data_IF_103908271360
#
_entry.id   IF_103908271360
#
_cell.length_a   1.000
_cell.length_b   1.000
_cell.length_c   1.000
_cell.angle_alpha   90.00
_cell.angle_beta   90.00
_cell.angle_gamma   90.00
#
_symmetry.space_group_name_H-M   'P 1'
#
loop_
_entity.id
_entity.type
_entity.pdbx_description
1 polymer ?
#
# COMPACT_ATOMS: atom_id res chain seq x y z
N UNK A 1 36.75 -30.62 39.06
CA UNK A 1 36.09 -30.20 38.02
C UNK A 1 34.83 -29.47 38.01
N UNK A 2 34.95 -28.06 37.58
CA UNK A 2 33.83 -26.66 37.30
C UNK A 2 33.40 -26.79 36.57
N UNK A 3 32.37 -27.59 35.79
CA UNK A 3 31.14 -27.52 34.63
C UNK A 3 30.80 -25.91 34.42
N UNK A 4 31.63 -25.34 33.07
CA UNK A 4 30.64 -24.33 32.99
C UNK A 4 29.75 -24.37 31.97
N UNK A 5 28.44 -24.38 31.96
CA UNK A 5 27.28 -24.13 32.05
C UNK A 5 27.27 -22.93 31.07
N UNK A 6 28.06 -22.99 29.43
CA UNK A 6 28.13 -21.81 28.48
C UNK A 6 26.17 -21.37 28.10
N UNK A 7 25.53 -20.49 28.86
CA UNK A 7 24.11 -20.18 27.93
C UNK A 7 24.54 -19.55 26.52
N UNK A 8 23.80 -20.68 25.98
CA UNK A 8 23.89 -20.12 24.57
C UNK A 8 22.97 -19.15 24.03
N UNK A 9 23.33 -18.02 24.53
CA UNK A 9 22.61 -17.00 23.83
C UNK A 9 22.89 -17.33 21.88
N UNK A 10 21.94 -17.29 21.27
CA UNK A 10 21.54 -17.55 19.59
C UNK A 10 22.22 -16.51 19.55
N UNK A 11 22.81 -16.30 17.91
CA UNK A 11 23.23 -15.30 16.88
C UNK A 11 22.24 -14.06 17.21
N UNK A 12 22.53 -13.06 17.74
CA UNK A 12 21.90 -11.49 17.45
C UNK A 12 22.04 -11.45 15.95
N UNK A 13 21.12 -11.43 14.98
CA UNK A 13 21.65 -11.22 13.44
C UNK A 13 21.89 -10.07 13.47
N UNK A 14 23.42 -9.76 13.55
CA UNK A 14 24.03 -8.50 13.54
C UNK A 14 24.24 -7.98 11.90
N UNK A 15 23.58 -8.67 11.09
CA UNK A 15 23.50 -8.66 9.36
C UNK A 15 22.22 -8.53 9.25
N UNK A 16 21.43 -7.10 9.35
CA UNK A 16 20.45 -6.57 8.17
C UNK A 16 20.43 -7.19 7.03
N UNK A 17 20.19 -8.28 6.39
CA UNK A 17 20.29 -8.65 5.09
C UNK A 17 19.45 -7.36 4.38
N UNK A 18 20.50 -7.10 3.27
CA UNK A 18 20.28 -6.05 2.38
C UNK A 18 18.73 -6.55 1.30
N UNK A 19 18.19 -5.79 1.14
CA UNK A 19 17.17 -6.19 0.27
C UNK A 19 17.17 -6.15 -1.13
N UNK A 20 16.62 -6.73 -2.01
CA UNK A 20 17.47 -7.35 -3.66
C UNK A 20 17.05 -5.43 -4.52
N UNK A 21 16.82 -4.77 -3.89
CA UNK A 21 16.92 -3.20 -4.22
C UNK A 21 18.15 -2.79 -3.88
N UNK A 22 18.62 -2.88 -2.67
CA UNK A 22 20.02 -2.47 -2.29
C UNK A 22 21.10 -3.34 -2.77
N UNK A 23 20.61 -4.88 -2.81
CA UNK A 23 21.58 -5.46 -3.61
C UNK A 23 21.97 -5.07 -4.75
N UNK A 24 21.27 -4.63 -5.53
CA UNK A 24 21.00 -3.93 -7.53
C UNK A 24 21.80 -2.86 -7.21
N UNK A 25 21.17 -1.79 -6.37
CA UNK A 25 22.08 -0.59 -5.77
C UNK A 25 23.91 -0.91 -6.17
N UNK A 26 24.13 -1.63 -5.11
CA UNK A 26 25.27 -2.03 -4.59
C UNK A 26 25.63 -2.80 -6.07
N UNK A 27 25.44 -3.81 -6.63
CA UNK A 27 25.90 -4.35 -8.37
C UNK A 27 25.95 -2.79 -9.19
N UNK A 28 24.92 -2.09 -9.11
CA UNK A 28 25.66 -0.66 -10.22
C UNK A 28 26.69 0.12 -9.88
N UNK A 29 26.97 0.27 -8.57
CA UNK A 29 27.88 1.18 -7.81
C UNK A 29 29.46 -0.05 -7.90
N UNK A 30 29.23 -1.11 -7.93
CA UNK A 30 30.45 -2.05 -7.99
C UNK A 30 30.58 -2.25 -9.71
N UNK A 31 29.48 -2.00 -10.92
CA UNK A 31 29.60 -2.04 -11.76
C UNK A 31 30.58 -0.51 -12.19
N UNK A 32 30.80 0.41 -11.62
CA UNK A 32 30.76 2.32 -11.84
C UNK A 32 29.59 2.62 -12.57
N UNK A 33 28.65 2.03 -12.44
CA UNK A 33 26.95 2.89 -13.42
C UNK A 33 26.76 3.89 -12.48
N UNK A 34 26.51 3.49 -10.79
CA UNK A 34 26.46 5.21 -10.21
C UNK A 34 26.98 6.15 -10.86
N UNK A 35 27.57 6.56 -11.47
CA UNK A 35 28.36 7.31 -12.07
C UNK A 35 28.05 8.10 -13.44
N UNK A 36 27.12 7.26 -13.49
CA UNK A 36 26.56 7.36 -15.27
C UNK A 36 25.17 8.13 -14.94
N UNK A 37 25.02 9.50 -15.91
CA UNK A 37 23.68 10.08 -16.03
C UNK A 37 22.38 8.70 -15.94
N UNK A 38 22.29 7.59 -16.34
CA UNK A 38 21.20 6.55 -16.01
C UNK A 38 21.74 6.15 -14.69
N UNK A 39 22.13 6.10 -14.19
CA UNK A 39 22.42 5.08 -12.77
C UNK A 39 22.30 6.19 -11.61
N UNK A 40 22.66 7.24 -12.30
CA UNK A 40 22.52 8.27 -10.83
C UNK A 40 21.22 8.75 -11.34
N UNK A 41 20.11 8.79 -12.56
CA UNK A 41 18.78 8.95 -12.44
C UNK A 41 17.79 7.47 -11.54
N UNK A 42 18.31 6.20 -11.80
CA UNK A 42 17.76 5.32 -11.05
C UNK A 42 17.37 6.01 -9.30
N UNK A 43 19.63 6.01 -9.03
CA UNK A 43 19.61 5.77 -7.38
C UNK A 43 18.67 7.17 -6.86
N UNK A 44 18.51 8.40 -7.67
CA UNK A 44 17.97 9.45 -7.09
C UNK A 44 16.06 9.38 -7.43
N UNK A 45 15.82 8.21 -8.31
CA UNK A 45 14.30 8.02 -8.72
C UNK A 45 13.77 7.32 -7.25
N UNK A 46 14.52 6.41 -7.18
CA UNK A 46 14.29 5.58 -5.81
C UNK A 46 14.44 6.17 -4.79
N UNK A 47 14.93 7.45 -4.14
CA UNK A 47 14.73 7.67 -3.18
C UNK A 47 14.26 8.91 -3.00
N UNK A 48 13.53 9.96 -4.42
CA UNK A 48 12.86 10.48 -4.63
C UNK A 48 11.09 9.94 -4.48
N UNK A 49 11.05 8.53 -4.52
CA UNK A 49 9.94 7.89 -4.88
C UNK A 49 9.59 7.38 -3.45
N UNK A 50 10.19 8.07 -2.50
CA UNK A 50 10.13 7.78 -0.95
C UNK A 50 9.35 8.99 -0.03
N UNK A 51 9.87 9.86 -0.77
CA UNK A 51 9.84 11.37 -0.46
C UNK A 51 8.29 12.13 -1.03
N UNK A 52 8.20 11.64 -2.20
CA UNK A 52 7.18 12.34 -2.92
C UNK A 52 6.16 11.38 -3.39
N UNK A 53 6.28 10.26 -2.38
CA UNK A 53 4.89 9.06 -2.22
C UNK A 53 3.58 9.48 -2.28
N UNK A 54 2.88 8.74 -3.34
CA UNK A 54 1.27 9.61 -3.65
C UNK A 54 0.81 8.66 -2.84
N UNK A 55 -0.38 9.20 -1.74
CA UNK A 55 -1.50 9.01 -0.81
C UNK A 55 -2.58 7.93 -1.35
N UNK A 56 -2.65 7.06 -1.03
CA UNK A 56 -3.18 5.58 -1.13
C UNK A 56 -4.33 5.21 0.33
N UNK A 57 -5.93 4.86 -0.11
CA UNK A 57 -6.43 4.14 0.99
C UNK A 57 -6.47 2.69 0.16
N UNK A 58 -6.16 1.49 1.51
CA UNK A 58 -6.38 0.55 1.40
C UNK A 58 -7.55 0.14 1.76
N UNK A 59 -7.90 -0.98 1.10
CA UNK A 59 -7.51 -2.23 0.21
C UNK A 59 -7.28 -1.06 -1.27
N UNK A 60 -5.97 -1.65 -2.25
CA UNK A 60 -5.93 -0.62 -3.00
C UNK A 60 -5.28 -1.48 -4.46
N UNK A 61 -5.75 -1.23 -5.73
CA UNK A 61 -5.23 -1.73 -7.10
C UNK A 61 -5.21 -1.15 -7.88
N UNK A 62 -3.92 -0.97 -8.31
CA UNK A 62 -3.74 -0.33 -9.71
C UNK A 62 -2.95 -0.75 -11.11
N UNK A 63 -3.33 -1.15 -12.11
CA UNK A 63 -1.94 -1.77 -12.83
C UNK A 63 -1.67 -0.36 -13.77
N UNK A 64 -0.22 -0.68 -13.78
CA UNK A 64 0.82 0.44 -14.57
C UNK A 64 2.10 -0.14 -15.44
N UNK A 65 2.11 0.78 -16.13
CA UNK A 65 3.27 0.31 -17.21
C UNK A 65 4.84 0.94 -16.89
N UNK A 66 5.61 0.41 -16.83
CA UNK A 66 7.20 1.37 -16.40
C UNK A 66 7.85 1.18 -18.19
N UNK A 67 8.29 2.69 -18.76
CA UNK A 67 8.61 2.32 -19.60
C UNK A 67 10.44 1.82 -19.77
N UNK A 68 11.62 1.75 -20.07
CA UNK A 68 12.54 1.16 -20.56
C UNK A 68 13.03 2.40 -20.55
N UNK A 69 12.81 3.45 -21.92
CA UNK A 69 13.50 4.95 -21.61
C UNK A 69 13.51 6.05 -20.43
N UNK A 70 12.57 5.82 -19.72
CA UNK A 70 12.75 6.48 -18.30
C UNK A 70 12.79 5.97 -17.45
N UNK A 71 13.88 6.35 -16.38
CA UNK A 71 13.85 5.46 -15.15
C UNK A 71 13.05 5.51 -13.98
N UNK A 72 11.67 4.72 -14.27
CA UNK A 72 10.78 5.40 -13.14
C UNK A 72 10.75 4.87 -11.44
N UNK A 73 10.83 5.27 -10.72
CA UNK A 73 10.10 4.80 -9.44
C UNK A 73 8.99 4.81 -8.60
N UNK A 74 8.09 4.58 -8.24
CA UNK A 74 6.45 4.88 -7.81
C UNK A 74 6.96 4.31 -5.89
N UNK A 75 6.19 5.46 -5.34
CA UNK A 75 5.91 4.93 -4.23
C UNK A 75 4.62 5.46 -3.86
N UNK A 76 4.12 4.81 -3.04
CA UNK A 76 2.84 5.03 -1.64
C UNK A 76 3.08 4.70 -0.43
N UNK A 77 2.16 5.87 -0.31
CA UNK A 77 1.87 5.96 1.07
C UNK A 77 0.51 5.93 1.82
N UNK A 78 0.14 4.79 3.22
CA UNK A 78 -0.97 4.26 3.32
C UNK A 78 -1.15 3.97 4.84
N UNK A 79 -1.61 4.58 5.33
CA UNK A 79 -2.36 3.72 6.79
C UNK A 79 -2.43 2.61 7.37
N UNK A 80 -1.63 1.85 7.65
CA UNK A 80 -2.30 0.38 8.21
C UNK A 80 -2.02 0.19 9.93
N UNK A 81 -3.17 -0.36 10.57
CA UNK A 81 -3.68 -0.39 11.63
C UNK A 81 -3.14 -1.82 12.61
N UNK A 82 -2.63 -1.45 14.05
CA UNK A 82 -2.08 -2.58 14.43
C UNK A 82 -2.90 -3.58 14.19
N UNK A 83 -2.92 -4.86 14.53
CA UNK A 83 -3.63 -6.29 14.20
C UNK A 83 -3.75 -6.64 12.95
N UNK A 84 -3.60 -5.43 11.51
CA UNK A 84 -3.79 -6.04 10.35
C UNK A 84 -2.47 -7.24 9.90
N UNK A 85 -3.13 -7.95 8.99
CA UNK A 85 -2.09 -8.81 8.12
C UNK A 85 -1.80 -7.85 6.97
N UNK A 86 -1.07 -7.46 6.25
CA UNK A 86 -1.06 -6.93 4.85
C UNK A 86 -0.60 -8.31 4.29
N UNK A 87 -1.25 -8.12 2.73
CA UNK A 87 -1.03 -8.83 2.19
C UNK A 87 -0.78 -8.14 0.54
N UNK A 88 0.21 -7.55 -0.02
CA UNK A 88 1.20 -6.90 -1.30
C UNK A 88 1.39 -7.76 -2.34
N UNK A 89 0.74 -7.97 -2.93
CA UNK A 89 1.35 -8.50 -4.71
C UNK A 89 1.21 -7.77 -5.84
N UNK A 90 2.35 -7.81 -6.63
CA UNK A 90 2.79 -7.64 -7.91
C UNK A 90 2.87 -8.98 -8.80
N UNK A 91 2.22 -8.71 -9.49
CA UNK A 91 2.31 -9.41 -10.96
C UNK A 91 2.71 -8.87 -12.32
N UNK A 92 3.75 -9.31 -12.91
CA UNK A 92 4.35 -8.55 -14.16
C UNK A 92 4.04 -8.98 -15.27
N UNK A 93 4.07 -7.81 -16.68
CA UNK A 93 4.21 -8.49 -17.80
C UNK A 93 5.07 -7.83 -18.59
N UNK A 94 6.34 -8.35 -19.18
CA UNK A 94 6.58 -9.92 -19.41
C UNK A 94 6.85 -10.60 -17.44
N UNK A 95 6.59 -11.64 -17.34
CA UNK A 95 6.36 -12.78 -16.07
C UNK A 95 8.00 -12.61 -15.56
N UNK A 96 9.11 -12.96 -16.77
CA UNK A 96 10.72 -13.29 -16.42
C UNK A 96 11.51 -12.29 -17.50
N UNK A 97 12.44 -12.06 -17.13
CA UNK A 97 12.94 -10.92 -18.00
C UNK A 97 12.83 -9.50 -17.19
N UNK A 98 11.77 -9.07 -16.63
CA UNK A 98 11.42 -7.86 -16.05
C UNK A 98 11.15 -7.79 -14.14
N UNK A 99 12.81 -7.57 -13.58
CA UNK A 99 12.45 -7.47 -12.70
C UNK A 99 11.80 -6.36 -11.98
N UNK A 100 11.26 -5.87 -10.69
CA UNK A 100 10.69 -4.75 -9.74
C UNK A 100 10.62 -5.29 -8.57
N UNK A 101 12.02 -4.33 -8.01
CA UNK A 101 12.11 -4.47 -6.57
C UNK A 101 10.69 -3.76 -5.57
N UNK A 102 10.35 -4.06 -4.62
CA UNK A 102 9.52 -3.69 -3.95
C UNK A 102 9.74 -3.88 -2.42
N UNK A 103 10.19 -2.92 -1.94
CA UNK A 103 10.30 -2.68 -0.66
C UNK A 103 8.84 -2.35 0.28
N UNK A 104 9.00 -2.34 1.66
CA UNK A 104 7.86 -1.75 3.04
C UNK A 104 8.46 -1.08 4.18
N UNK A 105 8.22 0.00 4.12
CA UNK A 105 8.62 0.97 5.19
C UNK A 105 8.22 1.13 6.07
N UNK A 106 8.30 1.15 7.52
CA UNK A 106 7.37 2.26 8.34
C UNK A 106 7.71 3.90 7.94
N UNK A 107 6.76 4.52 8.25
CA UNK A 107 7.32 5.94 8.86
C UNK A 107 7.05 6.48 10.39
N UNK A 108 8.53 6.88 10.92
CA UNK A 108 8.90 7.33 12.22
C UNK A 108 8.46 8.93 12.07
N UNK A 109 7.92 9.19 13.00
CA UNK A 109 8.24 10.73 14.00
C UNK A 109 9.85 11.16 13.74
N UNK A 110 10.26 12.00 13.21
CA UNK A 110 11.61 12.49 13.58
C UNK A 110 12.66 11.81 13.05
N UNK A 111 12.86 10.26 12.51
CA UNK A 111 13.36 9.42 12.22
C UNK A 111 13.59 8.99 10.56
N UNK A 112 14.81 8.34 10.37
CA UNK A 112 14.44 8.12 8.55
C UNK A 112 13.46 6.98 8.23
N UNK A 113 13.00 6.74 7.78
CA UNK A 113 11.79 5.20 7.35
C UNK A 113 12.39 3.86 7.82
N UNK A 114 11.93 3.32 8.64
CA UNK A 114 12.47 2.05 8.53
C UNK A 114 11.91 0.47 7.63
N UNK A 115 13.21 0.27 7.37
CA UNK A 115 12.88 -0.60 6.46
C UNK A 115 12.12 -2.09 6.99
N UNK A 116 11.04 -2.54 6.90
CA UNK A 116 10.00 -3.80 7.67
C UNK A 116 9.85 -4.62 6.87
N UNK A 117 10.14 -4.30 5.50
CA UNK A 117 9.69 -5.90 4.78
C UNK A 117 9.85 -5.70 3.32
N UNK A 118 10.47 -6.97 1.81
CA UNK A 118 11.03 -6.57 0.93
C UNK A 118 9.90 -7.91 0.17
N UNK A 119 10.14 -7.41 -1.18
CA UNK A 119 9.38 -9.00 -1.57
C UNK A 119 11.00 -9.27 -2.31
N UNK A 120 10.87 -10.94 -2.14
CA UNK A 120 12.06 -11.98 -2.55
C UNK A 120 11.87 -11.79 -4.14
N UNK A 121 13.04 -11.96 -4.88
CA UNK A 121 13.14 -11.98 -6.78
C UNK A 121 12.33 -13.11 -7.27
N UNK A 122 11.80 -13.84 -6.54
CA UNK A 122 11.31 -15.13 -7.32
C UNK A 122 9.16 -14.82 -6.55
N UNK A 123 9.41 -14.79 -5.64
CA UNK A 123 7.90 -14.22 -5.29
C UNK A 123 7.35 -12.59 -5.19
N UNK A 124 7.06 -12.06 -6.12
CA UNK A 124 6.46 -11.05 -5.77
C UNK A 124 5.90 -10.14 -4.85
N UNK A 125 5.75 -10.88 -3.72
CA UNK A 125 4.82 -10.63 -2.68
C UNK A 125 5.13 -10.31 -1.18
N UNK A 126 4.80 -9.28 -0.39
CA UNK A 126 5.06 -8.85 0.64
C UNK A 126 3.78 -9.65 1.68
N UNK A 127 3.95 -10.53 2.32
CA UNK A 127 2.76 -10.90 3.81
C UNK A 127 3.73 -10.23 4.97
N UNK A 128 3.16 -9.12 5.85
CA UNK A 128 3.45 -9.03 7.04
C UNK A 128 2.13 -8.82 8.20
N UNK A 129 2.65 -8.76 9.32
CA UNK A 129 1.88 -8.50 10.75
C UNK A 129 1.89 -6.79 10.48
N UNK A 130 1.11 -6.02 11.20
CA UNK A 130 1.51 -4.72 11.60
C UNK A 130 1.29 -4.49 12.89
N UNK A 131 2.09 -4.26 13.70
CA UNK A 131 2.74 -4.21 15.03
C UNK A 131 2.17 -2.98 15.50
N UNK A 132 2.32 -1.76 14.70
CA UNK A 132 1.57 -0.56 15.20
C UNK A 132 1.01 0.22 14.19
N UNK A 133 -0.06 0.95 14.47
CA UNK A 133 -1.04 1.84 13.83
C UNK A 133 0.11 2.81 13.36
N UNK A 134 0.02 2.84 12.10
CA UNK A 134 1.04 3.70 11.62
C UNK A 134 1.10 4.52 9.69
N UNK A 135 1.20 5.45 9.34
CA UNK A 135 2.05 5.26 8.16
C UNK A 135 2.80 4.47 7.16
N UNK A 136 2.66 3.89 6.52
CA UNK A 136 3.43 3.17 5.95
C UNK A 136 4.14 3.52 4.05
N UNK A 137 5.17 3.34 3.79
CA UNK A 137 5.72 3.62 2.10
C UNK A 137 5.99 2.05 1.83
N UNK A 138 5.85 2.11 0.35
CA UNK A 138 5.58 0.99 -0.67
C UNK A 138 6.44 2.04 -1.70
N UNK A 139 7.84 1.16 -2.70
CA UNK A 139 8.31 1.40 -3.31
C UNK A 139 8.39 0.26 -4.17
N UNK A 140 8.03 0.91 -5.42
CA UNK A 140 8.57 -0.44 -6.75
C UNK A 140 8.92 0.72 -7.54
N UNK A 141 10.00 -0.16 -8.40
CA UNK A 141 11.27 0.33 -9.05
C UNK A 141 11.32 -1.08 -9.75
N UNK A 142 11.90 -0.93 -10.68
CA UNK A 142 12.58 -1.47 -12.27
C UNK A 142 13.74 -1.72 -12.59
N UNK A 143 14.66 -2.39 -12.53
CA UNK A 143 15.95 -3.07 -13.31
C UNK A 143 15.73 -1.86 -14.32
N UNK A 144 17.14 -1.07 -14.54
CA UNK A 144 17.16 -0.09 -15.74
C UNK A 144 17.36 -0.96 -17.05
N UNK A 145 16.49 -0.17 -18.03
CA UNK A 145 16.89 -0.54 -19.60
C UNK A 145 15.26 -1.60 -19.64
N UNK A 146 14.69 -1.98 -18.40
CA UNK A 146 13.70 -2.65 -19.12
C UNK A 146 12.34 -1.96 -18.42
N UNK A 147 11.25 -2.70 -19.52
CA UNK A 147 9.81 -2.15 -19.54
C UNK A 147 9.02 -3.29 -19.22
N UNK A 148 7.75 -3.05 -18.67
CA UNK A 148 6.53 -3.97 -18.60
C UNK A 148 5.33 -3.01 -17.63
N UNK A 149 4.26 -4.07 -17.81
CA UNK A 149 3.07 -3.83 -17.29
C UNK A 149 3.45 -4.58 -15.94
N UNK A 150 2.65 -3.45 -15.13
CA UNK A 150 2.33 -4.32 -13.65
C UNK A 150 1.07 -4.60 -12.85
N UNK A 151 0.96 -5.18 -12.27
CA UNK A 151 -0.76 -4.94 -11.86
C UNK A 151 -0.40 -5.32 -9.87
N UNK A 152 -0.73 -4.04 -9.26
CA UNK A 152 0.09 -4.04 -7.72
C UNK A 152 -1.77 -3.99 -7.26
N UNK A 153 -1.48 -5.09 -6.24
CA UNK A 153 -2.54 -5.18 -4.65
C UNK A 153 -2.20 -4.90 -3.74
N UNK A 154 -2.86 -4.14 -2.57
CA UNK A 154 -2.82 -3.93 -1.37
C UNK A 154 -4.25 -4.90 -0.88
N UNK A 155 -4.25 -5.34 -0.29
CA UNK A 155 -5.42 -6.06 0.93
C UNK A 155 -5.09 -6.18 2.04
N UNK A 156 -5.65 -5.92 3.24
CA UNK A 156 -5.66 -6.21 4.77
C UNK A 156 -6.64 -7.24 4.88
N UNK A 157 -5.99 -8.05 5.69
CA UNK A 157 -7.00 -8.72 6.53
C UNK A 157 -6.59 -8.69 8.61
N UNK A 158 -7.32 -9.74 9.01
CA UNK A 158 -7.06 -10.06 9.88
C UNK A 158 -5.55 -10.94 10.26
N UNK A 159 -4.71 -10.29 11.40
CA UNK A 159 -3.87 -11.41 11.33
C UNK A 159 -3.72 -12.40 12.36
N UNK A 160 -5.04 -12.56 13.17
CA UNK A 160 -5.96 -14.00 14.24
C UNK A 160 -6.49 -14.20 13.30
N UNK A 161 -6.86 -15.26 13.16
CA UNK A 161 -8.62 -16.28 13.16
C UNK A 161 -9.20 -16.06 14.05
N UNK A 162 -10.70 -15.96 13.24
CA UNK A 162 -11.51 -15.34 13.81
C UNK A 162 -12.18 -16.58 15.67
N UNK A 163 -11.72 -16.14 17.02
CA UNK A 163 -11.87 -17.07 17.99
C UNK A 163 -13.27 -17.80 18.12
N UNK A 164 -14.46 -17.73 17.21
CA UNK A 164 -15.40 -19.10 17.06
C UNK A 164 -15.48 -19.38 16.30
N UNK A 165 -15.67 -20.86 16.27
CA UNK A 165 -15.37 -21.87 15.30
C UNK A 165 -16.93 -21.74 14.18
N UNK A 166 -16.81 -21.62 13.08
CA UNK A 166 -18.18 -21.64 12.21
C UNK A 166 -19.31 -22.00 12.48
N UNK A 167 -20.39 -21.33 12.64
CA UNK A 167 -21.95 -21.19 13.23
C UNK A 167 -22.83 -20.46 12.86
N UNK A 168 -22.08 -20.23 11.01
CA UNK A 168 -23.35 -19.39 10.04
C UNK A 168 -22.77 -17.91 10.54
N UNK A 169 -23.68 -16.93 11.44
CA UNK A 169 -23.65 -15.66 11.50
C UNK A 169 -22.54 -15.43 12.32
N UNK A 170 -21.78 -14.49 12.01
CA UNK A 170 -20.46 -14.06 13.29
C UNK A 170 -21.23 -12.97 13.95
N UNK A 171 -21.14 -12.53 15.05
CA UNK A 171 -21.92 -11.14 15.72
C UNK A 171 -21.12 -10.28 16.73
N UNK A 172 -19.75 -9.45 15.98
CA UNK A 172 -19.68 -8.88 17.30
C UNK A 172 -20.54 -7.50 17.86
N UNK A 173 -21.12 -7.45 18.48
CA UNK A 173 -22.33 -6.63 19.07
C UNK A 173 -21.79 -5.78 20.13
N UNK A 174 -20.80 -6.36 20.95
CA UNK A 174 -19.84 -5.09 21.85
C UNK A 174 -18.38 -4.66 21.65
N UNK A 175 -18.26 -3.49 20.73
CA UNK A 175 -16.92 -2.96 21.07
C UNK A 175 -15.83 -2.98 22.13
N UNK A 176 -14.48 -2.92 21.62
CA UNK A 176 -13.52 -2.20 22.60
C UNK A 176 -13.94 -0.78 22.65
N UNK A 177 -13.21 0.08 24.41
CA UNK A 177 -13.70 0.84 24.77
C UNK A 177 -14.96 1.34 24.74
N UNK A 178 -15.73 0.87 24.66
CA UNK A 178 -17.04 1.24 24.56
C UNK A 178 -17.43 1.11 26.92
N UNK A 179 -18.08 2.04 27.23
CA UNK A 179 -18.32 2.11 28.62
C UNK A 179 -19.20 1.12 29.70
N UNK A 180 -18.39 0.73 30.65
CA UNK A 180 -19.33 -0.46 31.35
C UNK A 180 -19.35 0.28 32.56
N UNK A 181 -20.52 -0.44 33.68
CA UNK A 181 -21.07 -0.34 35.14
C UNK A 181 -20.94 1.18 34.99
N UNK A 182 -21.89 2.05 34.62
CA UNK A 182 -21.94 3.37 34.47
C UNK A 182 -20.93 3.94 33.91
N UNK A 183 -19.68 3.92 32.81
CA UNK A 183 -18.51 4.67 32.22
C UNK A 183 -17.50 4.34 33.38
N UNK A 184 -17.93 3.57 34.77
CA UNK A 184 -16.62 3.29 35.44
C UNK A 184 -15.55 2.65 35.13
N UNK A 185 -15.61 2.08 34.10
CA UNK A 185 -14.72 0.82 33.71
C UNK A 185 -15.19 0.46 32.04
N UNK A 186 -13.79 1.10 30.66
CA UNK A 186 -14.74 0.21 30.00
C UNK A 186 -13.81 -0.62 29.13
N UNK A 187 -14.44 -1.69 28.42
CA UNK A 187 -14.92 -2.45 27.50
C UNK A 187 -13.07 -2.93 27.17
N UNK A 188 -12.86 -3.84 27.86
CA UNK A 188 -11.43 -3.90 27.26
C UNK A 188 -11.29 -5.44 25.89
N UNK A 189 -12.38 -5.87 25.33
CA UNK A 189 -12.14 -7.12 24.34
C UNK A 189 -13.39 -6.61 23.58
N UNK A 190 -13.76 -7.34 22.68
CA UNK A 190 -15.09 -7.73 21.69
C UNK A 190 -15.48 -8.64 22.21
N UNK A 191 -17.60 -8.42 22.64
CA UNK A 191 -17.94 -9.43 22.27
C UNK A 191 -18.47 -9.83 21.53
N UNK A 192 -18.76 -11.28 21.36
CA UNK A 192 -19.02 -12.28 20.40
C UNK A 192 -20.22 -13.34 20.18
N UNK A 193 -21.20 -12.85 19.94
CA UNK A 193 -22.69 -13.46 20.59
C UNK A 193 -22.42 -14.57 19.21
N UNK A 194 -23.26 -15.94 20.03
CA UNK A 194 -23.44 -17.05 19.12
C UNK A 194 -24.46 -17.94 19.79
N UNK A 195 -25.16 -19.21 19.85
CA UNK A 195 -25.36 -20.03 20.55
C UNK A 195 -24.54 -20.20 21.33
N UNK A 196 -25.62 -21.00 22.78
CA UNK A 196 -25.04 -22.06 23.41
C UNK A 196 -24.30 -23.22 23.01
N UNK A 197 -23.07 -23.12 24.33
CA UNK A 197 -21.59 -24.53 23.79
C UNK A 197 -21.46 -24.14 22.18
N UNK A 198 -21.29 -23.10 21.21
CA UNK A 198 -20.66 -22.90 20.19
C UNK A 198 -18.68 -23.30 20.60
N UNK A 199 -18.04 -23.71 20.18
CA UNK A 199 -16.81 -24.20 20.23
C UNK A 199 -16.15 -22.83 19.99
N UNK A 200 -15.39 -22.54 21.16
CA UNK A 200 -14.68 -21.40 21.13
C UNK A 200 -13.16 -21.47 20.72
N UNK A 201 -12.31 -21.39 19.78
CA UNK A 201 -10.88 -21.82 19.20
C UNK A 201 -9.83 -20.76 19.66
N UNK A 202 -8.55 -21.40 19.10
CA UNK A 202 -7.28 -21.13 19.49
C UNK A 202 -7.47 -19.77 18.20
N UNK A 203 -7.10 -18.62 18.23
CA UNK A 203 -7.11 -17.61 17.29
C UNK A 203 -5.26 -17.67 16.73
N UNK A 204 -4.79 -18.71 17.11
CA UNK A 204 -3.27 -18.77 16.11
C UNK A 204 -2.70 -20.03 16.63
N UNK A 205 -1.67 -20.35 16.43
CA UNK A 205 -0.59 -21.60 17.04
C UNK A 205 -0.26 -20.85 18.47
N UNK A 206 -0.07 -21.63 19.30
CA UNK A 206 0.68 -21.03 20.43
C UNK A 206 0.72 -21.92 21.74
N UNK A 207 0.88 -21.52 22.71
CA UNK A 207 0.58 -22.33 24.25
C UNK A 207 -0.64 -21.41 25.05
N UNK A 208 -1.47 -22.72 25.71
CA UNK A 208 -2.27 -22.17 26.78
C UNK A 208 -1.52 -21.93 28.28
N UNK A 209 -1.45 -20.33 28.23
CA UNK A 209 -0.60 -20.18 29.71
C UNK A 209 -1.42 -20.06 31.21
N UNK A 210 -2.73 -20.34 31.26
CA UNK A 210 -3.55 -20.16 32.05
C UNK A 210 -5.07 -20.48 31.81
N UNK A 211 -5.78 -21.55 32.63
CA UNK A 211 -6.92 -22.05 32.78
C UNK A 211 -7.35 -21.78 34.05
N UNK A 212 -8.85 -21.16 34.11
CA UNK A 212 -9.52 -20.51 35.47
C UNK A 212 -10.55 -20.18 35.15
N UNK A 213 -10.49 -19.81 36.62
CA UNK A 213 -11.69 -18.51 37.13
C UNK A 213 -11.96 -17.65 37.92
N UNK A 214 -12.52 -16.88 37.43
CA UNK A 214 -12.74 -15.31 37.58
C UNK A 214 -13.92 -14.64 38.15
N UNK A 215 -14.32 -13.49 38.69
CA UNK A 215 -15.45 -12.96 38.94
C UNK A 215 -16.08 -11.96 37.71
N UNK A 216 -15.25 -11.87 37.21
CA UNK A 216 -15.46 -10.88 35.95
C UNK A 216 -15.90 -11.60 34.98
N UNK A 217 -14.61 -12.52 34.39
CA UNK A 217 -14.59 -13.20 32.61
C UNK A 217 -15.66 -14.79 33.12
N UNK A 218 -15.84 -15.21 34.74
CA UNK A 218 -16.07 -16.64 34.75
C UNK A 218 -14.92 -17.49 34.55
N UNK A 219 -15.40 -18.69 33.72
CA UNK A 219 -14.43 -20.11 33.41
C UNK A 219 -13.52 -18.77 32.07
N UNK A 220 -12.08 -19.02 32.03
CA UNK A 220 -11.58 -18.46 31.18
C UNK A 220 -10.05 -19.11 30.64
N UNK A 221 -9.80 -18.95 29.29
CA UNK A 221 -8.60 -19.11 28.82
C UNK A 221 -7.62 -18.52 28.67
N UNK A 222 -6.30 -18.29 29.08
CA UNK A 222 -5.54 -18.05 28.67
C UNK A 222 -4.16 -18.35 27.44
N UNK A 223 -3.89 -17.83 26.02
CA UNK A 223 -3.17 -18.21 25.46
C UNK A 223 -2.07 -17.15 25.31
N UNK A 224 -0.90 -17.76 24.84
CA UNK A 224 0.12 -16.47 24.04
C UNK A 224 0.50 -17.05 22.60
N UNK A 225 -0.04 -16.78 21.33
CA UNK A 225 0.45 -17.24 20.48
C UNK A 225 2.18 -17.19 20.36
N UNK A 226 2.16 -17.96 19.05
CA UNK A 226 3.63 -18.12 18.90
C UNK A 226 4.18 -17.06 18.18
N UNK A 227 5.62 -16.51 18.86
CA UNK A 227 5.86 -15.42 18.13
C UNK A 227 5.35 -13.38 18.22
N UNK A 228 4.40 -13.70 19.17
CA UNK A 228 4.08 -12.48 19.77
C UNK A 228 4.19 -12.11 21.35
N UNK A 229 4.19 -11.17 21.42
CA UNK A 229 4.21 -10.21 22.69
C UNK A 229 2.68 -9.73 23.46
N UNK A 230 1.85 -10.71 23.08
CA UNK A 230 0.59 -10.77 23.66
C UNK A 230 -0.01 -11.97 24.25
N UNK A 231 -1.20 -11.64 25.22
CA UNK A 231 -1.97 -12.79 25.63
C UNK A 231 -3.28 -12.29 25.09
N UNK A 232 -4.04 -13.70 24.21
CA UNK A 232 -5.41 -13.84 23.97
C UNK A 232 -5.71 -14.65 25.39
N UNK A 233 -7.03 -13.70 25.47
CA UNK A 233 -8.43 -14.12 26.58
C UNK A 233 -9.17 -14.34 25.94
N UNK A 234 -9.88 -15.63 26.65
CA UNK A 234 -11.04 -16.35 26.17
C UNK A 234 -11.95 -16.24 27.34
N UNK A 235 -13.28 -15.70 28.25
CA UNK A 235 -13.88 -15.25 29.11
C UNK A 235 -15.26 -15.77 28.44
N UNK A 236 -16.16 -16.11 29.55
CA UNK A 236 -17.58 -16.11 29.67
C UNK A 236 -17.97 -17.92 29.45
N UNK A 237 -16.95 -18.73 29.42
CA UNK A 237 -17.19 -20.11 28.93
C UNK A 237 -17.74 -20.56 29.81
N UNK A 238 -18.76 -21.99 29.07
CA UNK A 238 -19.77 -22.70 29.67
C UNK A 238 -18.88 -24.17 30.23
N UNK A 239 -18.09 -24.65 29.58
CA UNK A 239 -16.94 -24.85 29.51
C UNK A 239 -15.71 -25.00 29.14
N UNK A 240 -14.19 -24.97 30.02
CA UNK A 240 -13.18 -25.58 29.40
C UNK A 240 -12.88 -26.83 28.70
N UNK A 241 -11.75 -27.07 27.65
CA UNK A 241 -11.74 -28.18 27.43
C UNK A 241 -9.95 -28.14 27.30
N UNK A 242 -9.52 -26.85 26.79
CA UNK A 242 -7.54 -27.07 26.79
C UNK A 242 -7.44 -27.15 28.59
N UNK A 243 -6.21 -27.39 28.59
CA UNK A 243 -5.38 -27.51 29.56
C UNK A 243 -3.65 -26.78 29.63
N UNK A 244 -3.95 -26.15 31.20
CA UNK A 244 -2.81 -25.03 31.00
C UNK A 244 -1.45 -26.08 30.72
N UNK A 245 -0.41 -25.41 30.03
CA UNK A 245 0.73 -25.93 29.03
C UNK A 245 0.78 -26.30 27.83
N UNK A 246 -0.99 -26.41 27.60
CA UNK A 246 -1.09 -27.66 26.29
C UNK A 246 -0.58 -26.60 25.15
N UNK A 247 0.25 -26.96 24.03
CA UNK A 247 0.30 -26.49 22.50
C UNK A 247 -1.07 -26.41 21.76
N UNK A 248 -1.59 -25.49 21.03
CA UNK A 248 -2.83 -25.47 20.33
C UNK A 248 -2.41 -25.01 18.69
N UNK A 249 -2.96 -25.56 17.76
CA UNK A 249 -2.74 -25.32 16.49
C UNK A 249 -4.03 -24.17 16.29
N UNK A 250 -3.84 -22.98 15.45
CA UNK A 250 -5.01 -22.09 15.04
C UNK A 250 -6.52 -23.22 14.37
N UNK A 251 -7.71 -22.87 15.23
CA UNK A 251 -8.83 -23.52 15.15
C UNK A 251 -9.28 -24.80 16.24
N UNK A 252 -7.77 -25.17 16.72
CA UNK A 252 -8.41 -25.89 18.00
C UNK A 252 -9.38 -25.34 19.22
N UNK A 253 -10.17 -26.40 19.71
CA UNK A 253 -10.84 -26.44 20.18
C UNK A 253 -10.86 -25.98 21.85
N UNK A 254 -10.75 -24.07 22.47
CA UNK A 254 -10.13 -24.22 23.88
C UNK A 254 -11.29 -24.45 24.80
N UNK A 255 -12.84 -24.15 24.26
CA UNK A 255 -13.82 -24.39 25.33
C UNK A 255 -14.86 -24.17 24.89
N UNK A 256 -16.14 -24.15 25.68
CA UNK A 256 -17.63 -23.92 24.74
C UNK A 256 -17.82 -22.69 25.19
N UNK A 257 -18.64 -21.86 24.39
CA UNK A 257 -19.17 -20.52 24.47
C UNK A 257 -20.29 -20.85 25.91
N UNK A 258 -20.37 -20.06 26.39
CA UNK A 258 -21.31 -20.01 27.88
C UNK A 258 -21.86 -18.24 28.13
N UNK A 259 -22.08 -18.01 29.61
CA UNK A 259 -22.13 -16.91 29.78
C UNK A 259 -21.87 -16.65 31.56
N UNK A 260 -21.10 -17.17 31.81
CA UNK A 260 -20.27 -17.27 32.86
C UNK A 260 -19.41 -15.81 33.76
N UNK A 261 -19.40 -15.78 35.04
CA UNK A 261 -18.74 -14.69 35.27
C UNK A 261 -20.11 -13.71 35.49
N UNK A 262 -19.70 -12.42 35.32
CA UNK A 262 -20.77 -10.99 35.12
C UNK A 262 -21.93 -10.82 34.07
N UNK A 263 -21.33 -12.06 33.24
CA UNK A 263 -22.25 -12.52 32.20
C UNK A 263 -23.49 -13.37 31.88
N UNK A 264 -24.26 -13.64 33.67
CA UNK A 264 -24.87 -14.98 33.69
C UNK A 264 -26.50 -14.13 33.79
N UNK A 265 -26.52 -12.89 33.20
CA UNK A 265 -27.90 -12.15 32.74
C UNK A 265 -28.48 -11.66 31.37
N UNK A 266 -27.23 -12.10 30.35
CA UNK A 266 -26.83 -11.81 29.04
C UNK A 266 -26.93 -12.93 28.19
N UNK A 267 -27.24 -12.96 26.46
CA UNK A 267 -27.32 -13.95 26.18
C UNK A 267 -25.56 -14.46 25.90
N UNK A 268 -25.81 -15.49 25.57
CA UNK A 268 -24.42 -16.21 25.22
C UNK A 268 -23.33 -15.53 24.32
N UNK A 269 -22.12 -15.25 25.06
CA UNK A 269 -20.79 -14.77 24.05
C UNK A 269 -19.71 -14.81 24.70
N UNK A 270 -18.99 -14.84 23.74
CA UNK A 270 -17.47 -15.36 24.32
C UNK A 270 -17.03 -13.75 24.26
N UNK A 271 -16.38 -12.71 25.40
CA UNK A 271 -16.02 -11.92 25.68
C UNK A 271 -14.17 -12.38 25.27
N UNK A 272 -13.75 -11.50 24.35
CA UNK A 272 -12.68 -11.67 23.28
C UNK A 272 -11.69 -10.68 23.67
N UNK A 273 -10.56 -10.76 24.72
CA UNK A 273 -9.47 -9.57 24.86
C UNK A 273 -8.11 -9.97 24.23
N UNK A 274 -6.78 -8.73 23.68
CA UNK A 274 -6.03 -8.79 23.57
C UNK A 274 -4.95 -8.17 24.88
N UNK A 275 -4.51 -8.57 25.48
CA UNK A 275 -3.21 -7.96 26.64
C UNK A 275 -1.86 -7.71 26.41
N UNK A 276 -1.85 -6.82 26.35
CA UNK A 276 -0.14 -6.51 26.27
C UNK A 276 0.40 -5.80 27.47
N UNK A 277 1.86 -5.69 27.60
CA UNK A 277 2.69 -4.96 28.49
C UNK A 277 2.04 -3.64 28.98
N UNK A 278 1.26 -2.66 28.11
CA UNK A 278 0.70 -1.84 28.19
C UNK A 278 -0.90 -1.63 28.24
N UNK A 279 -1.54 -2.69 28.62
CA UNK A 279 -2.92 -2.84 29.32
C UNK A 279 -3.60 -3.86 27.60
N UNK A 280 -4.85 -3.73 28.24
CA UNK A 280 -5.77 -4.11 26.99
C UNK A 280 -5.30 -3.23 25.13
N UNK A 281 -5.60 -4.08 24.31
CA UNK A 281 -5.77 -3.29 23.29
C UNK A 281 -6.88 -3.40 22.28
N UNK A 282 -7.50 -3.06 21.38
CA UNK A 282 -8.54 -3.40 20.43
C UNK A 282 -8.01 -4.97 19.86
N UNK A 283 -9.36 -5.74 19.95
CA UNK A 283 -9.05 -6.91 19.31
C UNK A 283 -9.78 -7.01 17.61
N UNK A 284 -10.35 -5.87 17.94
CA UNK A 284 -11.22 -6.23 16.14
C UNK A 284 -10.31 -6.52 15.33
N UNK A 285 -9.54 -5.09 14.57
CA UNK A 285 -8.46 -4.99 13.84
C UNK A 285 -7.84 -6.76 13.44
N UNK A 286 -7.07 -7.56 14.76
CA UNK A 286 -6.50 -8.91 14.16
C UNK A 286 -7.89 -9.92 13.88
N UNK A 287 -9.09 -10.32 14.33
CA UNK A 287 -9.74 -10.89 14.21
C UNK A 287 -11.07 -10.34 13.39
N UNK A 288 -11.15 -9.35 12.71
CA UNK A 288 -11.97 -8.74 11.62
C UNK A 288 -12.27 -9.86 10.16
N UNK A 289 -13.15 -10.73 10.39
CA UNK A 289 -13.65 -11.88 9.27
C UNK A 289 -13.66 -10.71 8.03
N UNK A 290 -14.22 -9.99 7.95
CA UNK A 290 -14.32 -8.89 6.72
C UNK A 290 -13.47 -8.32 6.25
N UNK A 291 -12.86 -9.22 4.95
CA UNK A 291 -11.55 -8.56 3.98
C UNK A 291 -12.70 -7.42 2.93
N UNK A 292 -12.24 -6.49 3.10
CA UNK A 292 -12.53 -5.55 2.03
C UNK A 292 -11.36 -5.58 0.89
N UNK A 293 -12.87 -5.54 -0.25
CA UNK A 293 -12.07 -6.30 -2.01
C UNK A 293 -11.29 -4.37 -2.46
N UNK A 294 -10.12 -4.11 -3.22
CA UNK A 294 -10.33 -3.35 -3.57
C UNK A 294 -11.47 -2.87 -5.04
N UNK A 295 -11.50 -1.67 -4.92
CA UNK A 295 -12.27 -1.26 -6.52
C UNK A 295 -12.07 -1.85 -7.74
N UNK A 296 -12.41 -2.62 -8.57
CA UNK A 296 -12.72 -2.55 -9.85
C UNK A 296 -11.93 -1.96 -10.70
N UNK A 297 -10.43 -2.14 -11.63
CA UNK A 297 -10.18 -1.06 -12.85
C UNK A 297 -11.71 -0.80 -13.56
N UNK A 298 -11.82 0.37 -13.94
CA UNK A 298 -12.81 0.85 -14.86
C UNK A 298 -12.14 1.56 -15.80
N UNK A 299 -11.08 2.35 -15.72
CA UNK A 299 -10.09 3.68 -16.06
C UNK A 299 -9.75 2.36 -17.27
N UNK A 300 -9.39 2.85 -18.90
CA UNK A 300 -9.33 1.97 -20.04
C UNK A 300 -7.55 1.74 -19.78
N UNK A 301 -7.12 0.73 -19.88
CA UNK A 301 -5.85 0.43 -19.31
C UNK A 301 -5.08 0.78 -20.97
N UNK A 302 -5.55 0.61 -21.41
CA UNK A 302 -5.14 0.98 -23.36
C UNK A 302 -4.59 1.99 -23.22
N UNK A 303 -4.71 3.18 -22.41
CA UNK A 303 -4.18 4.38 -22.07
C UNK A 303 -2.64 4.32 -21.30
N UNK A 304 -2.19 3.35 -20.93
CA UNK A 304 -0.94 3.24 -20.00
C UNK A 304 0.31 3.30 -20.92
N UNK A 305 0.96 4.48 -20.26
CA UNK A 305 2.12 4.93 -21.31
C UNK A 305 1.97 5.83 -22.49
N UNK A 306 0.44 5.98 -22.56
CA UNK A 306 -0.14 7.39 -23.03
C UNK A 306 0.28 8.74 -22.77
N UNK A 307 0.70 9.36 -24.15
CA UNK A 307 0.08 11.49 -23.62
C UNK A 307 -1.17 11.64 -23.66
N UNK A 308 -1.77 12.30 -22.57
CA UNK A 308 -3.02 12.25 -22.70
C UNK A 308 -3.37 14.06 -22.81
N UNK A 309 -4.46 14.75 -23.32
CA UNK A 309 -4.78 15.96 -22.84
C UNK A 309 -6.13 15.51 -22.39
N UNK A 310 -6.73 17.02 -21.17
CA UNK A 310 -7.50 17.40 -20.20
C UNK A 310 -8.63 17.63 -21.29
N UNK A 311 -10.06 17.27 -21.57
CA UNK A 311 -10.71 17.43 -22.41
C UNK A 311 -11.50 18.41 -21.83
N UNK A 312 -11.33 18.99 -20.83
CA UNK A 312 -12.34 20.38 -19.57
C UNK A 312 -11.06 20.68 -18.46
N UNK A 313 -11.67 21.41 -17.93
CA UNK A 313 -11.30 22.01 -16.64
C UNK A 313 -11.24 20.58 -15.78
N UNK A 314 -10.08 19.80 -14.98
CA UNK A 314 -9.93 18.74 -14.70
C UNK A 314 -8.98 19.54 -13.53
N UNK A 315 -8.83 18.14 -12.33
CA UNK A 315 -7.79 18.81 -11.65
C UNK A 315 -6.80 17.60 -11.06
N UNK A 316 -5.91 17.64 -10.88
CA UNK A 316 -4.74 16.90 -10.25
C UNK A 316 -5.00 16.87 -8.93
N UNK A 317 -5.05 15.66 -7.96
CA UNK A 317 -5.57 15.49 -6.59
C UNK A 317 -4.25 14.73 -6.11
N UNK A 318 -3.94 14.38 -4.73
CA UNK A 318 -2.66 13.98 -4.21
C UNK A 318 -3.47 12.29 -3.97
N UNK A 319 -4.40 11.73 -4.47
CA UNK A 319 -5.08 10.77 -3.61
C UNK A 319 -6.61 10.39 -4.85
N UNK A 320 -6.38 9.10 -5.22
CA UNK A 320 -7.60 8.72 -6.37
C UNK A 320 -8.95 8.87 -5.59
N UNK A 321 -9.49 10.07 -5.31
CA UNK A 321 -10.67 10.24 -3.87
C UNK A 321 -11.21 12.25 -4.73
N UNK A 322 -12.58 12.19 -4.97
CA UNK A 322 -13.09 13.48 -5.06
C UNK A 322 -13.06 14.27 -3.93
N UNK A 323 -12.83 13.96 -2.65
CA UNK A 323 -12.17 14.72 -1.47
C UNK A 323 -11.00 14.90 -0.93
N UNK A 324 -10.06 14.20 -2.00
CA UNK A 324 -8.67 14.39 -1.63
C UNK A 324 -8.29 16.03 -2.40
N UNK A 325 -7.06 16.57 -1.61
CA UNK A 325 -6.28 17.72 -1.68
C UNK A 325 -6.23 17.67 -2.82
N UNK A 326 -6.28 18.95 -3.67
CA UNK A 326 -5.68 19.24 -4.81
C UNK A 326 -4.53 19.85 -5.24
N UNK A 327 -3.26 19.60 -6.00
CA UNK A 327 -2.23 19.59 -6.43
C UNK A 327 -2.06 20.92 -7.44
N UNK A 328 -3.30 21.15 -8.40
CA UNK A 328 -3.26 21.61 -9.69
C UNK A 328 -4.35 21.43 -10.45
N UNK A 329 -4.98 22.53 -10.72
CA UNK A 329 -5.64 22.82 -11.41
C UNK A 329 -5.51 22.99 -13.00
N UNK A 330 -6.22 22.32 -13.74
CA UNK A 330 -5.79 21.99 -15.56
C UNK A 330 -6.92 22.65 -16.28
N UNK A 331 -6.59 23.67 -17.03
CA UNK A 331 -7.06 23.94 -18.28
C UNK A 331 -7.37 22.63 -18.92
N UNK A 332 -8.11 22.96 -19.80
CA UNK A 332 -8.66 21.93 -21.41
C UNK A 332 -7.48 22.34 -22.49
N UNK A 333 -7.39 20.95 -22.71
CA UNK A 333 -6.03 20.85 -23.74
C UNK A 333 -4.52 20.42 -22.92
N UNK A 334 -4.94 20.49 -21.47
CA UNK A 334 -3.92 20.33 -20.47
C UNK A 334 -3.19 18.87 -20.92
N UNK A 335 -1.99 19.08 -21.57
CA UNK A 335 -1.09 17.58 -21.60
C UNK A 335 -0.43 17.12 -20.59
N UNK A 336 -0.78 15.44 -19.91
CA UNK A 336 -0.34 14.94 -19.26
C UNK A 336 0.08 13.58 -20.10
N UNK A 337 1.19 12.73 -18.95
CA UNK A 337 1.31 11.43 -19.43
C UNK A 337 0.64 10.66 -18.01
N UNK A 338 -0.06 9.14 -18.49
CA UNK A 338 -0.56 8.35 -17.92
C UNK A 338 0.68 7.59 -17.16
N UNK A 339 0.47 7.06 -15.86
CA UNK A 339 1.64 6.20 -15.53
C UNK A 339 0.63 5.14 -15.33
N UNK A 340 -0.46 4.96 -14.95
CA UNK A 340 -1.17 3.93 -14.07
C UNK A 340 -2.85 4.51 -13.74
N UNK A 341 -3.54 3.03 -14.06
CA UNK A 341 -4.80 3.01 -13.58
C UNK A 341 -5.51 2.75 -12.56
N UNK A 342 -6.02 3.23 -11.76
CA UNK A 342 -6.90 2.67 -10.64
C UNK A 342 -8.25 3.08 -10.24
N UNK A 343 -9.10 2.41 -10.33
CA UNK A 343 -10.49 2.08 -10.54
C UNK A 343 -10.89 3.28 -11.59
N UNK A 344 -11.57 4.50 -11.59
CA UNK A 344 -11.84 5.14 -12.50
C UNK A 344 -10.87 6.51 -12.25
N UNK A 345 -10.15 6.56 -12.43
CA UNK A 345 -8.56 7.40 -12.28
C UNK A 345 -7.33 6.58 -12.49
N UNK A 346 -6.97 8.13 -13.42
CA UNK A 346 -5.19 7.82 -13.63
C UNK A 346 -4.32 8.32 -12.57
N UNK A 347 -3.40 7.92 -12.47
CA UNK A 347 -2.20 8.51 -11.91
C UNK A 347 -1.27 8.87 -13.02
N UNK A 348 -0.83 10.50 -12.96
CA UNK A 348 -0.85 10.87 -14.52
C UNK A 348 0.43 11.93 -13.57
N UNK A 349 1.28 12.33 -14.71
CA UNK A 349 2.45 13.35 -15.07
C UNK A 349 2.19 14.41 -15.68
N UNK A 350 2.02 15.55 -15.11
CA UNK A 350 2.35 16.82 -15.69
C UNK A 350 4.09 17.09 -16.09
N UNK A 351 4.60 18.25 -17.49
CA UNK A 351 4.98 18.00 -17.61
C UNK A 351 6.14 18.67 -17.05
N UNK A 352 5.99 19.55 -15.86
CA UNK A 352 6.79 19.80 -14.58
C UNK A 352 6.93 18.83 -13.44
N UNK A 353 6.70 17.70 -14.34
CA UNK A 353 7.21 16.37 -13.14
C UNK A 353 6.26 15.92 -11.64
N UNK A 354 5.13 17.18 -11.76
CA UNK A 354 3.88 16.36 -10.48
C UNK A 354 3.49 15.95 -11.07
N UNK A 355 3.19 14.35 -10.40
CA UNK A 355 2.03 13.35 -10.42
C UNK A 355 0.65 13.75 -9.23
N UNK A 356 0.04 12.91 -9.89
CA UNK A 356 -1.16 13.08 -8.65
C UNK A 356 -2.52 12.08 -9.69
N UNK A 357 -3.78 12.27 -9.55
CA UNK A 357 -4.45 11.67 -9.97
C UNK A 357 -5.60 12.39 -10.48
N UNK A 358 -6.28 11.90 -11.74
CA UNK A 358 -7.23 12.66 -12.73
C UNK A 358 -8.22 11.32 -12.32
N UNK A 359 -9.61 11.66 -12.83
CA UNK A 359 -10.59 10.85 -13.14
C UNK A 359 -10.13 11.04 -14.61
N UNK A 360 -10.89 9.31 -15.09
CA UNK A 360 -10.09 9.26 -16.96
C UNK A 360 -11.14 9.95 -17.47
N UNK A 361 -12.75 10.19 -17.19
CA UNK A 361 -12.95 10.68 -18.08
C UNK A 361 -12.87 12.15 -18.66
N UNK A 362 -12.06 12.64 -17.72
CA UNK A 362 -11.40 13.94 -18.06
C UNK A 362 -10.58 14.28 -18.35
N UNK A 363 -9.97 12.96 -19.32
CA UNK A 363 -8.76 12.71 -20.32
C UNK A 363 -9.25 11.81 -21.62
N UNK A 364 -8.54 12.21 -22.51
CA UNK A 364 -8.56 11.82 -23.89
C UNK A 364 -7.27 11.47 -24.54
N UNK A 365 -7.29 10.59 -25.30
CA UNK A 365 -5.52 10.15 -26.16
C UNK A 365 -5.31 11.39 -27.17
N UNK A 366 -4.37 11.49 -27.12
CA UNK A 366 -3.20 12.50 -28.50
C UNK A 366 -3.76 12.08 -29.65
N UNK A 367 -4.59 11.48 -30.09
CA UNK A 367 -4.90 10.66 -31.75
C UNK A 367 -4.94 11.74 -32.55
N UNK A 368 -5.74 12.77 -32.33
CA UNK A 368 -5.69 13.97 -33.31
C UNK A 368 -5.61 15.19 -32.94
N UNK A 369 -5.10 16.38 -33.79
CA UNK A 369 -4.81 17.46 -33.46
C UNK A 369 -6.32 18.51 -32.95
N UNK A 370 -6.44 19.57 -32.46
CA UNK A 370 -6.80 20.29 -31.93
C UNK A 370 -7.41 21.58 -33.58
N UNK A 371 -6.00 21.59 -34.07
CA UNK A 371 -5.99 22.58 -34.83
C UNK A 371 -4.96 22.43 -35.68
N UNK A 372 -4.54 23.00 -36.77
CA UNK A 372 -3.60 23.79 -37.74
C UNK A 372 -3.10 25.20 -37.10
N UNK A 373 -1.98 25.20 -37.27
CA UNK A 373 -1.43 26.94 -36.71
C UNK A 373 -0.47 27.14 -37.63
N UNK A 374 -0.37 28.16 -38.01
CA UNK A 374 0.38 28.57 -39.05
C UNK A 374 1.16 29.86 -38.02
N UNK A 375 2.59 29.21 -38.37
CA UNK A 375 3.47 29.92 -37.44
C UNK A 375 4.05 31.43 -37.98
N UNK A 376 4.03 32.94 -37.18
CA UNK A 376 3.70 33.90 -37.96
C UNK A 376 5.52 34.66 -38.00
N UNK A 377 5.92 34.00 -36.38
CA UNK A 377 7.85 34.09 -36.64
C UNK A 377 8.49 33.71 -37.42
N UNK A 378 9.37 34.09 -37.53
CA UNK A 378 10.75 34.21 -38.16
C UNK A 378 11.49 32.92 -38.31
N UNK A 379 11.46 32.58 -37.06
CA UNK A 379 12.26 31.53 -36.49
C UNK A 379 11.68 30.77 -34.78
N UNK A 380 11.30 29.62 -34.55
CA UNK A 380 10.28 29.35 -33.57
C UNK A 380 11.19 27.47 -33.09
N UNK A 381 11.65 27.86 -31.76
CA UNK A 381 12.51 26.36 -31.51
C UNK A 381 11.20 26.11 -30.95
N UNK A 382 11.82 24.18 -31.88
CA UNK A 382 10.51 23.48 -31.38
C UNK A 382 12.03 22.84 -29.85
N UNK A 383 11.06 23.29 -28.99
CA UNK A 383 11.76 22.15 -27.70
C UNK A 383 11.29 20.91 -27.14
N UNK A 384 12.34 20.06 -26.46
CA UNK A 384 11.83 18.77 -26.04
C UNK A 384 11.26 18.54 -24.94
N UNK A 385 11.05 19.96 -24.13
CA UNK A 385 10.59 19.90 -22.92
C UNK A 385 9.93 21.49 -22.99
N UNK A 386 8.95 21.56 -22.27
CA UNK A 386 7.88 23.17 -22.07
C UNK A 386 8.36 23.43 -21.12
N UNK A 387 10.02 24.24 -21.08
CA UNK A 387 10.53 25.02 -20.04
C UNK A 387 11.42 25.26 -21.03
N UNK A 388 12.44 26.98 -20.67
CA UNK A 388 12.83 27.64 -21.23
C UNK A 388 14.52 27.37 -21.70
N UNK A 389 14.98 26.48 -20.55
CA UNK A 389 16.04 25.72 -20.47
C UNK A 389 16.20 24.49 -21.33
N UNK A 390 14.90 24.07 -21.91
CA UNK A 390 14.91 22.80 -22.35
C UNK A 390 15.67 22.29 -24.30
N UNK A 391 16.29 21.37 -24.41
CA UNK A 391 16.96 21.29 -25.55
C UNK A 391 16.12 21.90 -26.67
N UNK A 392 16.79 22.41 -27.60
CA UNK A 392 16.31 22.80 -28.90
C UNK A 392 16.16 21.22 -30.29
N UNK A 393 15.32 20.70 -30.48
CA UNK A 393 15.13 19.93 -31.47
C UNK A 393 15.29 20.07 -32.92
N UNK A 394 14.92 21.50 -33.39
CA UNK A 394 14.95 22.06 -34.54
C UNK A 394 14.52 23.68 -34.83
N UNK A 395 14.54 24.48 -35.25
CA UNK A 395 14.33 25.54 -35.68
C UNK A 395 12.93 25.39 -36.94
N UNK A 396 11.75 25.63 -36.34
CA UNK A 396 10.31 25.75 -37.39
C UNK A 396 10.48 27.33 -38.01
N UNK A 397 10.41 27.05 -39.51
CA UNK A 397 10.63 28.73 -40.15
C UNK A 397 9.22 29.08 -40.14
N UNK A 398 9.20 30.85 -40.78
CA UNK A 398 7.97 31.30 -41.06
C UNK A 398 7.04 30.67 -41.63
N UNK A 399 5.52 30.84 -41.73
CA UNK A 399 4.66 29.84 -42.30
C UNK A 399 4.51 28.48 -42.72
N UNK A 400 5.62 27.92 -41.74
CA UNK A 400 5.33 26.44 -41.08
C UNK A 400 3.61 26.04 -40.58
N UNK A 401 3.29 25.26 -41.01
CA UNK A 401 1.81 24.18 -40.38
C UNK A 401 2.51 23.49 -39.61
N UNK A 402 2.56 23.62 -38.32
CA UNK A 402 2.21 22.53 -37.31
C UNK A 402 0.79 22.10 -37.01
N UNK A 403 0.28 20.92 -36.28
CA UNK A 403 -0.66 20.36 -35.71
C UNK A 403 -0.61 20.70 -33.89
N UNK A 404 -1.84 21.29 -33.67
CA UNK A 404 -1.62 21.78 -32.35
C UNK A 404 -2.44 20.36 -32.03
N UNK A 405 -1.35 19.90 -30.69
CA UNK A 405 -2.17 18.16 -30.03
C UNK A 405 -2.52 19.00 -28.40
N UNK A 406 -2.21 19.88 -28.09
CA UNK A 406 -2.31 20.62 -26.29
C UNK A 406 -1.32 21.33 -25.97
N UNK A 407 -1.87 21.62 -24.72
CA UNK A 407 -0.69 23.15 -24.26
C UNK A 407 -0.47 22.51 -22.81
N UNK A 408 0.59 23.13 -21.84
CA UNK A 408 1.04 23.47 -20.75
C UNK A 408 1.67 24.72 -20.43
N UNK A 409 1.02 25.35 -19.70
CA UNK A 409 1.72 26.55 -18.80
C UNK A 409 1.44 27.61 -20.73
N UNK A 410 2.61 27.99 -20.87
CA UNK A 410 2.70 29.22 -21.87
C UNK A 410 3.66 28.55 -23.13
N UNK A 411 3.22 26.72 -23.07
CA UNK A 411 3.91 25.99 -24.45
C UNK A 411 2.63 25.54 -24.62
N UNK A 412 2.80 25.12 -25.92
CA UNK A 412 2.02 24.74 -26.98
C UNK A 412 2.86 23.14 -27.46
N UNK A 413 2.08 22.47 -27.21
CA UNK A 413 2.67 20.98 -27.99
C UNK A 413 2.31 20.84 -29.29
N UNK A 414 3.38 20.52 -30.32
CA UNK A 414 2.53 20.77 -31.28
C UNK A 414 3.01 19.54 -32.27
N UNK A 415 2.47 18.79 -33.47
CA UNK A 415 3.97 17.67 -34.68
C UNK A 415 3.61 18.85 -35.70
N UNK A 416 5.07 18.89 -36.38
CA UNK A 416 5.39 19.39 -36.85
C UNK A 416 4.81 18.51 -38.87
N UNK A 417 5.15 19.12 -39.76
CA UNK A 417 4.54 18.21 -41.30
C UNK A 417 5.83 17.26 -40.85
N UNK A 418 7.09 16.81 -40.36
CA UNK A 418 7.64 15.42 -40.43
C UNK A 418 7.25 14.43 -39.55
N UNK A 419 5.67 14.97 -38.70
CA UNK A 419 5.20 13.71 -37.46
C UNK A 419 6.23 14.06 -36.50
N UNK A 420 6.94 14.94 -36.48
CA UNK A 420 7.54 15.17 -35.06
C UNK A 420 7.36 16.11 -34.55
N UNK A 421 7.35 16.01 -33.09
CA UNK A 421 6.48 16.33 -31.86
C UNK A 421 7.51 16.73 -31.01
N UNK A 422 7.17 18.63 -30.61
CA UNK A 422 7.75 18.94 -30.01
C UNK A 422 6.94 20.46 -29.04
N UNK A 423 7.75 20.93 -28.37
CA UNK A 423 6.64 22.23 -27.60
C UNK A 423 7.51 23.84 -28.30
N UNK A 424 6.74 24.61 -28.41
CA UNK A 424 6.76 25.69 -28.85
C UNK A 424 6.07 26.87 -27.77
N UNK A 425 6.42 27.90 -27.48
CA UNK A 425 6.35 28.80 -26.82
C UNK A 425 5.22 29.65 -27.46
N UNK A 426 3.81 29.92 -26.94
CA UNK A 426 2.17 30.67 -26.92
C UNK A 426 3.03 32.07 -27.70
N UNK A 427 1.89 32.06 -28.83
CA UNK A 427 2.27 33.67 -29.27
C UNK A 427 3.57 33.57 -29.93
N UNK A 428 4.01 32.92 -30.72
CA UNK A 428 4.94 32.75 -31.78
C UNK A 428 4.35 32.45 -32.93
#
# INVERSE_FOLDING_TARGET
>A
LVLFNACKTGPVNLFKTASPHEQYQRKLSAAGLDKTAMGLAWINAGQESLTKAVRIKIPYKEQGYFPAENVPATGFRFNAVRGQKLNISLDKTPASGFMVYMDLWEIRPDEMPKLVSFADTLSANIIVDIEETKDYLLRLQPELLKSGSYVLEIISGPSLGFPVKDSGRKRIESMYGVGRDANTRKHEGIDIFDVFHTPVVASADGIVTRVGENNLGGRVVFMRPNTKNYTLYYAHLDKQLATEGQQVKLGDTLGLMGNTGNARTTPPHLHFGIYTNGGAIDPLPFVNPVIQQPSPLTAAISNLNATMRSTRKAVLRISPDNQAGILETLNPNTITRVEAATSNWYKATLPNGSTGYIEARFLAPVKSPIRTITLNSRQVALLDQPNSGAPVKKVLQTESKVELLGSYQDYLLVKDEKAETGWIVSGK
#
